data_IF_127351402135
#
_entry.id   IF_127351402135
#
_cell.length_a   1.000
_cell.length_b   1.000
_cell.length_c   1.000
_cell.angle_alpha   90.00
_cell.angle_beta   90.00
_cell.angle_gamma   90.00
#
_symmetry.space_group_name_H-M   'P 1'
#
loop_
_entity.id
_entity.type
_entity.pdbx_description
1 polymer ?
#
# COMPACT_ATOMS: atom_id res chain seq x y z
N UNK A 1 -43.96 -26.58 -7.39
CA UNK A 1 -43.33 -26.15 -7.97
C UNK A 1 -41.95 -25.62 -8.04
N UNK A 2 -42.91 -24.31 -7.89
CA UNK A 2 -41.93 -22.64 -7.07
C UNK A 2 -41.34 -22.79 -5.93
N UNK A 3 -41.53 -23.61 -4.47
CA UNK A 3 -40.45 -23.41 -3.58
C UNK A 3 -39.30 -24.11 -3.48
N UNK A 4 -39.41 -24.95 -4.06
CA UNK A 4 -37.88 -25.58 -4.40
C UNK A 4 -36.98 -25.42 -5.26
N UNK A 5 -37.46 -24.26 -6.26
CA UNK A 5 -36.56 -23.82 -6.97
C UNK A 5 -36.32 -22.39 -6.37
N UNK A 6 -36.84 -21.44 -5.53
CA UNK A 6 -36.50 -20.70 -4.63
C UNK A 6 -35.60 -20.59 -3.36
N UNK A 7 -35.62 -22.19 -2.88
CA UNK A 7 -34.67 -22.30 -2.17
C UNK A 7 -33.12 -22.87 -2.55
N UNK A 8 -33.62 -23.64 -3.81
CA UNK A 8 -32.15 -23.74 -4.16
C UNK A 8 -31.39 -22.38 -5.19
N UNK A 9 -32.10 -21.37 -5.36
CA UNK A 9 -31.51 -19.96 -5.76
C UNK A 9 -31.01 -19.53 -4.48
N UNK A 10 -31.78 -19.37 -3.15
CA UNK A 10 -31.07 -18.79 -1.99
C UNK A 10 -29.77 -19.79 -1.57
N UNK A 11 -29.39 -20.87 -1.62
CA UNK A 11 -28.24 -21.91 -1.56
C UNK A 11 -27.44 -21.48 -2.20
N UNK A 12 -27.57 -21.62 -3.92
CA UNK A 12 -26.52 -20.82 -4.24
C UNK A 12 -25.84 -19.43 -3.94
N UNK A 13 -26.66 -18.37 -3.93
CA UNK A 13 -26.37 -17.11 -3.84
C UNK A 13 -25.60 -17.09 -1.97
N UNK A 14 -26.16 -17.74 -1.28
CA UNK A 14 -25.46 -18.31 0.29
C UNK A 14 -24.19 -18.94 0.08
N UNK A 15 -23.54 -19.93 -0.98
CA UNK A 15 -22.43 -20.27 -1.22
C UNK A 15 -21.39 -19.66 -2.13
N UNK A 16 -22.23 -18.28 -2.98
CA UNK A 16 -21.51 -17.57 -3.42
C UNK A 16 -20.53 -16.34 -2.41
N UNK A 17 -21.09 -16.27 -1.38
CA UNK A 17 -20.90 -14.92 -0.55
C UNK A 17 -19.61 -15.62 0.07
N UNK A 18 -18.72 -16.50 0.05
CA UNK A 18 -17.79 -17.11 0.88
C UNK A 18 -16.75 -16.80 0.28
N UNK A 19 -16.72 -15.80 -1.03
CA UNK A 19 -15.77 -15.94 -2.17
C UNK A 19 -15.22 -14.79 -2.06
N UNK A 20 -15.28 -14.00 -0.92
CA UNK A 20 -14.77 -12.59 -1.34
C UNK A 20 -13.69 -12.08 -0.24
N UNK A 21 -12.69 -12.77 -0.15
CA UNK A 21 -11.51 -12.36 0.93
C UNK A 21 -10.62 -11.01 -0.15
N UNK A 22 -11.04 -9.99 -0.11
CA UNK A 22 -10.46 -9.05 -1.01
C UNK A 22 -8.95 -8.74 -0.16
N UNK A 23 -7.85 -9.13 -1.50
CA UNK A 23 -6.69 -9.00 -0.66
C UNK A 23 -6.50 -7.51 -0.79
N UNK A 24 -6.18 -6.93 0.78
CA UNK A 24 -5.78 -6.11 0.92
C UNK A 24 -4.43 -4.93 0.17
N UNK A 25 -4.09 -4.24 -0.21
CA UNK A 25 -2.66 -4.10 -1.00
C UNK A 25 -2.01 -4.20 0.13
N UNK A 26 -0.74 -4.97 0.16
CA UNK A 26 0.31 -4.49 1.29
C UNK A 26 1.49 -3.62 0.65
N UNK A 27 1.07 -3.10 -0.22
CA UNK A 27 2.16 -2.24 -0.39
C UNK A 27 1.43 -0.90 -0.98
N UNK A 28 1.91 0.29 -0.40
CA UNK A 28 1.59 1.82 -0.42
C UNK A 28 2.74 2.67 -1.54
N UNK A 29 2.37 3.19 -2.70
CA UNK A 29 3.30 3.75 -3.27
C UNK A 29 3.66 5.28 -2.66
N UNK A 30 4.37 5.51 -3.16
CA UNK A 30 4.77 7.34 -2.55
C UNK A 30 5.42 8.01 -3.52
N UNK A 31 5.36 9.02 -3.92
CA UNK A 31 6.12 10.13 -5.16
C UNK A 31 6.40 11.05 -4.11
N UNK A 32 7.81 11.88 -4.31
CA UNK A 32 8.32 12.95 -3.46
C UNK A 32 9.92 13.37 -3.77
N UNK A 33 10.23 14.51 -3.67
CA UNK A 33 11.38 15.44 -3.42
C UNK A 33 12.19 15.28 -2.29
N UNK A 34 13.01 14.56 -1.73
CA UNK A 34 13.93 15.09 -0.38
C UNK A 34 14.63 16.39 -0.72
N UNK A 35 14.34 17.21 0.11
CA UNK A 35 14.91 18.31 0.94
C UNK A 35 15.99 18.35 2.27
N UNK A 36 16.94 19.20 2.30
CA UNK A 36 17.76 19.15 3.27
C UNK A 36 17.32 20.52 4.02
N UNK A 37 17.91 20.87 4.95
CA UNK A 37 17.79 21.65 5.99
C UNK A 37 17.84 22.99 5.77
N UNK A 38 18.67 23.27 4.37
CA UNK A 38 18.86 24.64 3.45
C UNK A 38 17.77 24.76 2.30
N UNK A 39 16.57 23.76 2.36
CA UNK A 39 15.90 23.54 1.15
C UNK A 39 16.39 23.63 -0.21
N UNK A 40 17.35 22.86 -0.03
CA UNK A 40 17.72 21.99 -1.32
C UNK A 40 17.94 20.93 -1.47
N UNK A 41 17.16 20.51 -2.98
CA UNK A 41 17.11 18.99 -3.48
C UNK A 41 18.00 18.20 -2.87
N UNK A 42 18.20 17.06 -2.16
CA UNK A 42 19.09 16.29 -1.93
C UNK A 42 19.29 15.22 -3.18
N UNK A 43 20.57 15.71 -3.49
CA UNK A 43 21.16 14.93 -5.44
C UNK A 43 21.67 14.08 -5.00
N UNK A 44 21.92 12.95 -3.84
CA UNK A 44 22.61 12.03 -3.68
C UNK A 44 21.83 10.48 -3.30
N UNK A 45 22.89 9.57 -3.46
CA UNK A 45 22.35 8.09 -3.13
C UNK A 45 22.19 8.23 -1.66
N UNK A 46 20.89 7.66 -0.54
CA UNK A 46 20.57 8.02 0.44
C UNK A 46 19.83 6.84 0.89
N UNK A 47 20.16 5.92 2.12
CA UNK A 47 18.71 5.35 2.76
C UNK A 47 17.93 5.79 2.94
N UNK A 48 16.83 5.59 2.73
CA UNK A 48 15.47 5.48 3.00
C UNK A 48 14.79 4.50 3.76
N UNK A 49 13.84 4.79 5.28
CA UNK A 49 13.36 4.03 5.11
C UNK A 49 11.77 4.45 5.82
N UNK A 50 10.34 4.01 5.37
CA UNK A 50 9.32 4.30 5.80
C UNK A 50 8.72 3.70 6.67
N UNK A 51 8.08 4.08 7.40
CA UNK A 51 7.16 3.83 8.96
C UNK A 51 6.02 4.41 8.52
N UNK A 52 5.00 3.62 9.12
CA UNK A 52 3.53 3.96 9.22
C UNK A 52 2.96 3.80 10.58
N UNK A 53 2.53 4.59 11.62
CA UNK A 53 2.21 4.07 12.54
C UNK A 53 0.20 4.63 12.67
N UNK A 54 -0.21 3.71 13.93
CA UNK A 54 -1.75 4.21 13.61
C UNK A 54 -2.27 5.15 15.20
N UNK A 55 -0.94 6.21 15.15
CA UNK A 55 -1.34 7.39 16.13
C UNK A 55 -0.03 8.40 15.81
N UNK A 56 -0.56 9.31 15.99
CA UNK A 56 0.53 10.60 15.92
C UNK A 56 1.72 10.99 17.00
N UNK A 57 1.18 10.35 18.06
CA UNK A 57 2.18 10.23 19.07
C UNK A 57 1.92 8.79 19.92
N UNK A 58 3.51 7.55 20.11
CA UNK A 58 3.42 6.80 21.00
C UNK A 58 2.33 5.87 20.36
N UNK A 59 1.89 5.88 18.89
CA UNK A 59 1.19 4.54 18.07
C UNK A 59 1.90 3.54 17.98
N UNK A 60 1.74 2.21 17.44
CA UNK A 60 2.18 1.30 17.37
C UNK A 60 2.48 0.85 15.76
N UNK A 61 3.41 0.65 15.54
CA UNK A 61 4.23 0.48 13.83
C UNK A 61 3.26 -0.82 13.30
N UNK A 62 2.57 -0.07 12.30
CA UNK A 62 2.06 -0.90 11.59
C UNK A 62 2.75 -1.55 10.21
N UNK A 63 3.40 -1.00 9.79
CA UNK A 63 4.19 -1.26 8.59
C UNK A 63 5.68 -0.41 8.42
N UNK A 64 6.56 -1.29 7.99
CA UNK A 64 7.82 -0.61 7.63
C UNK A 64 8.58 -1.24 6.47
N UNK A 65 9.11 -0.57 5.67
CA UNK A 65 10.18 -0.66 4.61
C UNK A 65 11.58 -0.21 4.29
N UNK A 66 12.22 -0.42 4.46
CA UNK A 66 13.87 -0.04 4.10
C UNK A 66 14.44 -0.09 2.67
N UNK A 67 14.92 0.81 1.97
CA UNK A 67 15.12 0.49 1.00
C UNK A 67 16.78 1.08 0.91
N UNK A 68 17.46 0.46 0.41
CA UNK A 68 19.07 0.72 0.45
C UNK A 68 19.56 0.50 -0.52
N UNK A 69 18.53 1.03 -1.66
CA UNK A 69 19.27 0.99 -3.04
C UNK A 69 17.64 2.37 -3.64
N UNK A 70 18.21 3.35 -3.03
CA UNK A 70 17.11 4.64 -3.85
C UNK A 70 18.05 5.64 -4.60
N UNK A 71 17.87 4.85 -5.67
CA UNK A 71 18.71 5.44 -7.35
C UNK A 71 18.39 6.60 -7.61
N UNK A 72 18.85 7.89 -7.99
CA UNK A 72 18.30 9.06 -8.56
C UNK A 72 17.65 8.85 -9.61
N UNK A 73 16.54 9.92 -9.57
CA UNK A 73 15.65 10.09 -10.44
C UNK A 73 16.21 11.49 -11.51
N UNK A 74 16.21 11.49 -12.83
CA UNK A 74 16.63 12.44 -13.49
C UNK A 74 15.47 13.04 -13.69
N UNK A 75 15.50 14.43 -14.16
CA UNK A 75 14.48 15.57 -14.57
C UNK A 75 13.52 14.82 -15.15
N UNK A 76 13.36 13.98 -15.86
CA UNK A 76 12.66 13.20 -16.70
C UNK A 76 11.64 11.83 -15.88
N UNK A 77 12.25 11.66 -14.74
CA UNK A 77 12.04 10.79 -13.84
C UNK A 77 12.46 9.41 -14.18
N UNK A 78 13.43 9.21 -14.86
CA UNK A 78 14.14 8.16 -15.19
C UNK A 78 15.22 7.94 -14.00
N UNK A 79 14.82 6.78 -13.43
CA UNK A 79 16.37 5.80 -12.62
C UNK A 79 17.51 5.77 -13.08
N UNK A 80 18.78 6.53 -12.49
CA UNK A 80 20.22 6.20 -13.19
C UNK A 80 20.69 5.29 -12.23
#
# INVERSE_FOLDING_TARGET
>A
MKIGFFKFTVAILAALSIAQAADSPRVINYQGKLFDNSNQVVDDTVNISYRLYDAETAGNLLWQQISSDTRKADLQGNYR
#
